data_IF_858179845553
#
_entry.id   IF_858179845553
#
_cell.length_a   1.000
_cell.length_b   1.000
_cell.length_c   1.000
_cell.angle_alpha   90.00
_cell.angle_beta   90.00
_cell.angle_gamma   90.00
#
_symmetry.space_group_name_H-M   'P 1'
#
loop_
_entity.id
_entity.type
_entity.pdbx_description
1 polymer ?
#
# COMPACT_ATOMS: atom_id res chain seq x y z
N UNK A 1 23.70 -53.86 15.62
CA UNK A 1 22.72 -53.25 14.81
C UNK A 1 22.35 -52.23 15.92
N UNK A 2 22.11 -52.56 17.38
CA UNK A 2 21.73 -51.47 18.32
C UNK A 2 22.57 -50.15 18.27
N UNK A 3 23.73 -50.18 17.99
CA UNK A 3 24.91 -49.08 18.51
C UNK A 3 24.73 -47.62 17.14
N UNK A 4 24.30 -48.63 16.10
CA UNK A 4 23.87 -47.59 14.71
C UNK A 4 22.56 -46.72 15.55
N UNK A 5 21.93 -47.39 15.29
CA UNK A 5 20.35 -46.96 15.98
C UNK A 5 20.61 -45.72 16.49
N UNK A 6 21.23 -45.84 17.69
CA UNK A 6 21.26 -44.61 19.15
C UNK A 6 22.13 -43.26 18.36
N UNK A 7 23.23 -44.09 17.60
CA UNK A 7 24.22 -42.99 16.69
C UNK A 7 23.17 -42.14 15.80
N UNK A 8 22.20 -42.99 14.70
CA UNK A 8 21.47 -42.43 13.68
C UNK A 8 20.37 -41.58 14.19
N UNK A 9 19.84 -41.73 15.59
CA UNK A 9 18.85 -41.13 16.55
C UNK A 9 19.22 -39.49 16.69
N UNK A 10 20.61 -39.98 17.43
CA UNK A 10 21.24 -38.57 17.90
C UNK A 10 21.76 -37.66 16.38
N UNK A 11 22.18 -38.30 15.54
CA UNK A 11 22.59 -37.77 14.13
C UNK A 11 20.91 -36.74 14.43
N UNK A 12 20.08 -37.25 13.95
CA UNK A 12 18.60 -37.00 13.42
C UNK A 12 18.19 -36.34 14.11
N UNK A 13 18.38 -36.44 15.63
CA UNK A 13 17.58 -35.37 16.54
C UNK A 13 18.65 -33.62 16.72
N UNK A 14 20.20 -33.61 16.34
CA UNK A 14 20.80 -32.85 16.64
C UNK A 14 20.68 -32.44 15.08
N UNK A 15 20.07 -32.75 13.63
CA UNK A 15 19.62 -32.41 12.44
C UNK A 15 18.30 -31.36 12.38
N UNK A 16 17.89 -31.59 13.35
CA UNK A 16 16.40 -31.27 13.89
C UNK A 16 16.37 -30.03 14.56
N UNK A 17 17.67 -30.27 15.75
CA UNK A 17 17.56 -28.80 16.47
C UNK A 17 18.69 -28.00 15.53
N UNK A 18 19.49 -28.42 14.54
CA UNK A 18 19.88 -27.43 13.67
C UNK A 18 19.41 -26.71 12.90
N UNK A 19 18.06 -27.45 11.91
CA UNK A 19 17.14 -26.74 11.34
C UNK A 19 16.31 -26.56 12.10
N UNK A 20 16.09 -26.33 12.97
CA UNK A 20 15.00 -25.08 14.24
C UNK A 20 15.94 -23.80 14.83
N UNK A 21 17.47 -23.89 13.96
CA UNK A 21 17.96 -22.06 14.51
C UNK A 21 17.57 -21.50 12.94
N UNK A 22 17.22 -21.90 12.20
CA UNK A 22 17.22 -21.64 10.64
C UNK A 22 16.40 -20.95 10.17
N UNK A 23 15.08 -20.56 11.11
CA UNK A 23 13.90 -20.08 10.59
C UNK A 23 13.55 -18.81 11.28
N UNK A 24 14.55 -18.16 11.63
CA UNK A 24 14.98 -17.01 12.45
C UNK A 24 15.11 -16.54 11.39
N UNK A 25 13.61 -15.11 10.77
CA UNK A 25 13.23 -14.13 10.93
C UNK A 25 13.43 -13.16 11.84
N UNK A 26 13.04 -11.48 12.05
CA UNK A 26 12.66 -11.13 13.23
C UNK A 26 11.87 -11.64 13.67
N UNK A 27 11.44 -11.53 15.02
CA UNK A 27 10.02 -12.42 15.50
C UNK A 27 8.92 -10.73 16.11
N UNK A 28 8.24 -10.53 15.03
CA UNK A 28 7.19 -9.37 15.20
C UNK A 28 7.15 -9.25 16.45
N UNK A 29 6.82 -9.76 17.55
CA UNK A 29 6.80 -9.69 19.06
C UNK A 29 7.48 -8.58 19.54
N UNK A 30 8.79 -8.66 19.12
CA UNK A 30 9.88 -8.08 19.73
C UNK A 30 9.92 -6.43 19.32
N UNK A 31 8.81 -6.39 17.82
CA UNK A 31 8.77 -4.75 17.82
C UNK A 31 8.06 -3.76 19.05
N UNK A 32 6.93 -4.52 19.42
CA UNK A 32 6.35 -3.58 20.05
C UNK A 32 6.48 -3.11 20.92
N UNK A 33 8.25 -2.98 21.68
CA UNK A 33 8.70 -2.33 22.89
C UNK A 33 9.33 -1.40 21.75
N UNK A 34 9.63 -1.56 20.72
CA UNK A 34 10.14 -0.19 19.01
C UNK A 34 9.02 0.75 19.04
N UNK A 35 7.86 0.66 19.28
CA UNK A 35 6.72 1.24 18.90
C UNK A 35 6.02 2.14 20.13
N UNK A 36 6.68 1.40 21.28
CA UNK A 36 5.95 2.04 22.73
C UNK A 36 6.05 3.68 23.13
N UNK A 37 6.97 4.49 22.77
CA UNK A 37 7.38 6.03 22.65
C UNK A 37 6.51 6.27 21.82
N UNK A 38 6.32 6.17 20.27
CA UNK A 38 5.66 6.70 19.29
C UNK A 38 4.14 6.60 19.96
N UNK A 39 3.71 5.29 20.63
CA UNK A 39 2.43 5.04 20.68
C UNK A 39 1.67 6.24 21.99
N UNK A 40 2.50 5.60 22.79
CA UNK A 40 2.27 6.61 24.32
C UNK A 40 2.12 8.25 23.82
N UNK A 41 3.08 8.88 23.21
CA UNK A 41 3.23 10.36 22.70
C UNK A 41 1.84 10.45 22.06
N UNK A 42 1.43 9.59 20.67
CA UNK A 42 0.56 10.06 19.75
C UNK A 42 -0.71 9.50 19.43
N UNK A 43 -1.25 8.49 20.21
CA UNK A 43 -2.57 7.95 20.50
C UNK A 43 -3.79 8.71 20.50
N UNK A 44 -3.47 9.78 21.51
CA UNK A 44 -4.50 10.97 21.84
C UNK A 44 -4.53 12.08 20.56
N UNK A 45 -3.23 12.00 19.76
CA UNK A 45 -3.24 13.38 18.97
C UNK A 45 -4.30 13.70 18.22
N UNK A 46 -4.77 14.30 17.91
CA UNK A 46 -6.07 14.37 16.82
C UNK A 46 -5.91 15.78 15.96
N UNK A 47 -5.95 15.57 14.62
CA UNK A 47 -6.15 16.79 13.87
C UNK A 47 -6.98 17.46 13.20
N UNK A 48 -7.01 18.60 13.11
CA UNK A 48 -8.98 19.28 12.33
C UNK A 48 -7.80 19.51 11.39
N UNK A 49 -6.84 19.62 10.58
CA UNK A 49 -6.20 19.59 9.37
C UNK A 49 -6.91 18.08 8.65
N UNK A 50 -7.92 18.28 7.49
CA UNK A 50 -8.52 17.06 6.58
C UNK A 50 -7.58 16.65 5.64
N UNK A 51 -6.01 17.78 5.27
CA UNK A 51 -5.34 17.46 4.89
C UNK A 51 -3.99 16.87 5.14
N UNK A 52 -3.69 16.60 6.94
CA UNK A 52 -2.78 16.54 7.36
C UNK A 52 -1.98 15.33 6.37
N UNK A 53 -2.31 14.42 6.07
CA UNK A 53 -1.77 13.42 5.91
C UNK A 53 -1.90 13.32 4.04
N UNK A 54 -2.45 14.24 3.39
CA UNK A 54 -2.35 14.07 2.03
C UNK A 54 -1.46 14.96 1.48
N UNK A 55 -0.99 14.24 0.57
CA UNK A 55 0.24 15.06 -0.13
C UNK A 55 -0.25 16.13 -0.93
N UNK A 56 -1.39 16.26 -1.05
CA UNK A 56 -1.87 17.19 -2.32
C UNK A 56 -3.22 18.18 -1.41
N UNK A 57 -2.98 19.73 -1.71
CA UNK A 57 -3.96 20.20 -0.88
C UNK A 57 -4.81 21.48 -1.80
N UNK A 58 -6.39 21.47 -1.03
CA UNK A 58 -6.73 22.40 -2.08
C UNK A 58 -6.05 23.74 -3.00
N UNK A 59 -5.64 23.66 -3.96
CA UNK A 59 -4.72 24.72 -4.78
C UNK A 59 -3.63 24.35 -5.48
N UNK A 60 -3.23 23.28 -4.91
CA UNK A 60 -2.07 22.53 -5.54
C UNK A 60 -2.45 21.91 -7.39
N UNK A 61 -2.29 21.69 -8.25
CA UNK A 61 -2.66 21.61 -9.59
C UNK A 61 -3.02 19.92 -9.90
N UNK A 62 -2.70 19.40 -8.80
CA UNK A 62 -3.03 17.73 -9.31
C UNK A 62 -4.23 17.79 -7.87
N UNK A 63 -4.25 18.38 -7.05
CA UNK A 63 -5.54 18.07 -6.35
C UNK A 63 -6.90 17.59 -6.39
N UNK A 64 -7.53 18.25 -7.57
CA UNK A 64 -8.47 18.00 -7.92
C UNK A 64 -8.61 16.30 -8.51
N UNK A 65 -7.91 15.70 -9.19
CA UNK A 65 -7.71 14.85 -9.98
C UNK A 65 -7.48 13.71 -9.03
N UNK A 66 -6.44 14.00 -8.33
CA UNK A 66 -5.85 12.67 -7.06
C UNK A 66 -7.29 13.02 -6.48
N UNK A 67 -7.89 13.84 -5.14
CA UNK A 67 -8.87 13.60 -4.85
C UNK A 67 -9.90 12.86 -5.40
N UNK A 68 -10.38 12.95 -6.86
CA UNK A 68 -11.43 12.36 -7.28
C UNK A 68 -10.92 10.71 -7.60
N UNK A 69 -9.74 10.52 -8.06
CA UNK A 69 -8.97 9.36 -7.82
C UNK A 69 -9.49 8.64 -6.67
N UNK A 70 -9.27 9.26 -5.87
CA UNK A 70 -9.24 8.12 -4.14
C UNK A 70 -11.07 8.16 -3.58
N UNK A 71 -11.38 8.69 -4.17
CA UNK A 71 -12.93 8.83 -4.15
C UNK A 71 -13.55 7.87 -5.26
N UNK A 72 -12.62 7.39 -6.49
CA UNK A 72 -13.57 5.95 -7.19
C UNK A 72 -13.90 6.99 -8.39
N UNK A 73 -13.67 8.12 -8.36
CA UNK A 73 -14.34 9.05 -9.35
C UNK A 73 -13.90 9.85 -10.46
N UNK A 74 -12.08 9.23 -10.35
CA UNK A 74 -10.85 10.01 -11.45
C UNK A 74 -11.61 9.88 -12.74
N UNK A 75 -11.07 10.97 -13.13
CA UNK A 75 -11.24 11.51 -14.59
C UNK A 75 -9.67 12.22 -15.33
N UNK A 76 -9.53 11.22 -16.05
CA UNK A 76 -8.41 11.45 -17.28
C UNK A 76 -8.08 13.43 -17.81
N UNK A 77 -9.38 13.45 -17.86
CA UNK A 77 -9.61 15.11 -18.51
C UNK A 77 -9.34 16.12 -17.62
N UNK A 78 -9.08 15.84 -16.58
CA UNK A 78 -8.61 17.27 -15.66
C UNK A 78 -7.19 16.86 -15.67
N UNK A 79 -6.52 16.33 -16.14
CA UNK A 79 -4.76 15.98 -16.66
C UNK A 79 -4.73 16.84 -17.64
N UNK A 80 -5.79 16.52 -18.97
CA UNK A 80 -5.33 17.58 -19.94
C UNK A 80 -4.69 19.25 -19.80
N UNK A 81 -5.37 19.91 -19.12
CA UNK A 81 -5.19 21.32 -18.73
C UNK A 81 -3.65 21.33 -18.27
N UNK A 82 -3.41 20.35 -17.67
CA UNK A 82 -2.13 20.18 -16.87
C UNK A 82 -0.71 20.08 -17.35
N UNK A 83 -1.47 19.29 -18.51
CA UNK A 83 0.19 18.53 -19.43
C UNK A 83 -0.08 19.26 -20.83
N UNK A 84 -0.70 20.17 -20.75
CA UNK A 84 -0.84 21.71 -21.57
C UNK A 84 0.08 22.44 -21.43
N UNK A 85 -0.08 22.54 -20.21
CA UNK A 85 0.93 23.22 -19.38
C UNK A 85 2.31 22.83 -19.19
N UNK A 86 2.68 21.97 -19.25
CA UNK A 86 3.88 21.02 -19.31
C UNK A 86 3.73 20.36 -17.74
N UNK A 87 2.94 20.19 -16.80
CA UNK A 87 2.85 19.72 -15.23
C UNK A 87 3.33 18.34 -15.66
N UNK A 88 4.82 17.71 -15.27
CA UNK A 88 4.93 16.51 -15.42
C UNK A 88 4.64 15.17 -14.53
N UNK A 89 3.64 15.47 -13.49
CA UNK A 89 2.79 14.73 -12.55
C UNK A 89 2.04 14.07 -13.41
N UNK A 90 1.29 15.39 -13.95
CA UNK A 90 -0.17 15.43 -14.63
C UNK A 90 0.04 13.86 -15.93
N UNK A 91 1.25 13.99 -16.79
CA UNK A 91 1.97 13.37 -17.67
C UNK A 91 2.15 12.07 -17.23
N UNK A 92 2.91 11.98 -15.99
CA UNK A 92 3.28 10.16 -15.64
C UNK A 92 1.58 9.65 -15.02
N UNK A 93 0.96 10.55 -14.06
CA UNK A 93 -0.87 9.94 -14.01
C UNK A 93 -1.24 9.59 -14.80
N UNK A 94 -1.43 10.36 -16.42
CA UNK A 94 -2.08 10.07 -17.45
C UNK A 94 -1.24 8.93 -18.14
N UNK A 95 -0.26 8.66 -18.47
CA UNK A 95 0.42 7.56 -19.12
C UNK A 95 0.67 6.36 -17.92
N UNK A 96 0.82 6.21 -17.11
CA UNK A 96 0.30 5.00 -16.13
C UNK A 96 -0.67 4.75 -15.59
N UNK A 97 -2.03 4.96 -15.75
CA UNK A 97 -3.33 4.87 -16.23
C UNK A 97 -3.62 4.56 -16.85
N UNK A 98 -2.96 4.46 -18.20
CA UNK A 98 -3.42 3.70 -19.45
C UNK A 98 -2.03 3.55 -20.14
N UNK A 99 -1.26 2.19 -19.38
CA UNK A 99 -0.13 1.61 -20.00
C UNK A 99 -0.51 0.16 -20.47
N UNK A 100 -1.62 0.26 -20.08
CA UNK A 100 -1.99 -1.45 -20.61
C UNK A 100 -3.06 -0.72 -21.84
N UNK A 101 -3.36 0.01 -22.15
CA UNK A 101 -4.35 0.66 -23.32
C UNK A 101 -3.34 0.33 -24.60
N UNK A 102 -3.63 -0.49 -25.56
CA UNK A 102 -2.81 -0.77 -26.91
C UNK A 102 -2.70 0.27 -27.60
N UNK A 103 -4.11 1.07 -27.78
CA UNK A 103 -3.90 2.18 -29.07
C UNK A 103 -3.31 3.52 -28.28
N UNK A 104 -3.45 3.37 -27.13
CA UNK A 104 -2.80 4.79 -26.38
C UNK A 104 -0.90 4.78 -26.26
N UNK A 105 -0.65 3.84 -26.63
CA UNK A 105 0.51 3.41 -26.55
C UNK A 105 2.17 4.41 -26.83
N UNK A 106 1.50 5.16 -28.31
CA UNK A 106 2.32 5.99 -28.61
C UNK A 106 2.45 7.32 -27.59
N UNK A 107 1.14 7.89 -27.46
CA UNK A 107 1.24 8.93 -26.38
C UNK A 107 1.27 8.60 -25.24
N UNK A 108 1.14 7.36 -24.42
CA UNK A 108 1.55 6.77 -23.04
C UNK A 108 3.43 7.13 -22.98
N UNK A 109 4.29 6.56 -23.66
CA UNK A 109 5.32 6.76 -24.08
C UNK A 109 5.61 7.90 -24.23
N UNK A 110 4.92 8.90 -25.04
CA UNK A 110 5.40 10.26 -25.43
C UNK A 110 5.49 11.23 -23.98
N UNK A 111 4.18 10.81 -23.32
CA UNK A 111 4.21 11.21 -22.29
C UNK A 111 5.50 11.38 -21.04
N UNK A 112 5.56 9.99 -20.97
CA UNK A 112 6.89 9.60 -19.80
C UNK A 112 8.17 10.08 -20.72
N UNK A 113 8.29 10.00 -21.97
CA UNK A 113 9.61 10.85 -22.67
C UNK A 113 10.16 12.05 -22.02
N UNK A 114 8.47 13.28 -22.37
CA UNK A 114 8.69 14.70 -22.04
C UNK A 114 8.90 14.56 -20.63
N UNK A 115 7.88 14.03 -19.93
CA UNK A 115 8.19 14.17 -18.28
C UNK A 115 9.79 13.75 -18.23
N UNK A 116 10.31 12.69 -18.29
CA UNK A 116 11.52 12.25 -18.43
C UNK A 116 12.98 13.25 -18.35
N UNK A 117 12.27 13.96 -19.83
CA UNK A 117 13.24 14.65 -20.17
C UNK A 117 12.95 16.27 -19.27
N UNK A 118 12.40 16.34 -18.97
CA UNK A 118 12.12 17.44 -17.91
C UNK A 118 12.54 17.30 -16.68
N UNK A 119 13.05 16.03 -16.19
CA UNK A 119 13.56 15.74 -14.95
C UNK A 119 12.89 14.97 -13.92
N UNK A 120 11.66 14.39 -14.76
CA UNK A 120 10.68 13.42 -13.53
C UNK A 120 11.03 11.76 -13.44
N UNK A 121 12.10 11.61 -11.96
CA UNK A 121 12.40 10.34 -12.09
C UNK A 121 11.47 9.34 -11.62
N UNK A 122 9.69 9.43 -11.42
CA UNK A 122 8.71 8.35 -11.88
C UNK A 122 8.79 8.30 -13.37
N UNK A 123 8.85 9.05 -13.94
CA UNK A 123 8.97 8.67 -15.37
C UNK A 123 10.32 8.00 -16.11
N UNK A 124 10.74 8.00 -15.46
CA UNK A 124 12.05 7.39 -15.90
C UNK A 124 12.03 6.64 -15.27
N UNK A 125 11.56 5.84 -14.09
CA UNK A 125 11.53 4.59 -13.06
C UNK A 125 10.06 4.32 -14.21
N UNK A 126 9.41 4.35 -14.88
CA UNK A 126 8.43 3.91 -15.49
C UNK A 126 9.00 2.98 -17.08
N UNK A 127 9.70 4.19 -17.76
CA UNK A 127 10.67 3.96 -18.99
C UNK A 127 11.97 2.89 -18.40
N UNK A 128 12.15 2.51 -17.11
CA UNK A 128 13.23 1.89 -17.19
C UNK A 128 13.07 0.03 -16.68
N UNK A 129 14.52 -0.31 -16.31
CA UNK A 129 14.38 -1.59 -16.76
C UNK A 129 13.54 -2.47 -14.53
N UNK A 130 13.69 -1.04 -13.89
CA UNK A 130 12.86 -1.60 -12.96
C UNK A 130 11.55 -1.09 -12.57
N UNK A 131 11.10 -0.44 -13.00
CA UNK A 131 9.30 -0.40 -13.10
C UNK A 131 8.39 -1.09 -13.40
N UNK A 132 7.24 -1.45 -13.27
CA UNK A 132 6.02 -2.24 -13.67
C UNK A 132 5.65 -1.87 -14.98
N UNK A 133 5.69 -0.58 -15.55
CA UNK A 133 5.11 -0.51 -16.85
C UNK A 133 6.28 -1.45 -17.98
N UNK A 134 7.39 -1.60 -17.57
CA UNK A 134 8.17 -2.43 -18.05
C UNK A 134 7.50 -4.00 -18.44
N UNK A 135 6.57 -4.54 -17.71
CA UNK A 135 5.95 -5.48 -18.14
C UNK A 135 5.18 -5.33 -19.30
N UNK A 136 4.55 -4.05 -19.49
CA UNK A 136 3.68 -3.44 -20.94
C UNK A 136 5.01 -3.15 -21.78
N UNK A 137 5.82 -2.95 -21.63
CA UNK A 137 6.63 -2.09 -22.44
C UNK A 137 7.69 -2.94 -22.94
N UNK A 138 7.91 -3.64 -22.55
CA UNK A 138 8.99 -4.79 -22.85
C UNK A 138 8.69 -5.30 -23.85
N UNK A 139 10.26 -5.25 -25.05
CA UNK A 139 9.42 -5.84 -26.61
C UNK A 139 9.17 -7.24 -26.45
N UNK A 140 9.98 -8.38 -25.45
CA UNK A 140 9.02 -9.69 -25.14
C UNK A 140 7.45 -9.14 -24.50
N UNK A 141 7.15 -8.54 -24.05
CA UNK A 141 5.98 -8.31 -23.26
C UNK A 141 4.42 -9.37 -24.08
N UNK A 142 3.84 -9.70 -23.56
CA UNK A 142 2.05 -9.96 -24.52
C UNK A 142 1.86 -8.66 -25.04
N UNK A 143 1.70 -7.76 -24.31
CA UNK A 143 1.26 -6.40 -25.02
C UNK A 143 2.01 -5.78 -26.30
N UNK A 144 3.28 -5.68 -26.02
CA UNK A 144 3.94 -5.50 -27.18
C UNK A 144 4.16 -6.54 -28.55
N UNK A 145 3.53 -7.81 -28.10
CA UNK A 145 3.77 -8.52 -29.06
C UNK A 145 1.79 -8.28 -29.81
N UNK A 146 1.25 -8.04 -29.01
CA UNK A 146 -0.06 -7.61 -29.78
C UNK A 146 0.03 -6.55 -30.64
N UNK A 147 0.68 -5.42 -29.90
CA UNK A 147 0.43 -4.72 -30.76
C UNK A 147 1.36 -4.16 -32.17
N UNK A 148 2.10 -5.58 -32.01
CA UNK A 148 2.54 -5.82 -33.52
C UNK A 148 2.02 -6.54 -34.40
N UNK A 149 1.35 -7.00 -34.10
CA UNK A 149 0.50 -8.22 -34.53
C UNK A 149 -1.09 -7.59 -35.61
N UNK A 150 -1.42 -6.37 -34.53
CA UNK A 150 -2.47 -5.95 -34.84
C UNK A 150 -1.94 -4.47 -35.55
N UNK A 151 -0.99 -4.21 -35.99
CA UNK A 151 -0.05 -3.25 -36.63
C UNK A 151 0.25 -2.00 -36.17
N UNK A 152 0.11 -1.72 -35.21
CA UNK A 152 0.35 -0.58 -34.31
C UNK A 152 1.94 -0.52 -34.39
N UNK A 153 2.00 0.51 -35.13
CA UNK A 153 3.25 0.57 -34.98
C UNK A 153 3.91 1.95 -34.03
N UNK A 154 4.11 1.58 -32.79
CA UNK A 154 4.60 2.57 -31.90
C UNK A 154 6.40 3.06 -32.31
N UNK A 155 6.42 3.47 -33.40
CA UNK A 155 7.61 4.67 -33.59
C UNK A 155 8.43 5.81 -32.63
N UNK A 156 8.38 5.38 -31.56
CA UNK A 156 9.13 6.10 -30.33
C UNK A 156 10.17 6.03 -30.20
N UNK A 157 11.28 7.14 -30.61
CA UNK A 157 13.25 6.62 -29.92
C UNK A 157 13.17 6.61 -29.03
N UNK A 158 12.21 6.40 -27.98
CA UNK A 158 12.26 6.15 -26.53
C UNK A 158 12.42 5.16 -25.95
N UNK A 159 13.40 4.94 -25.48
CA UNK A 159 14.20 3.57 -24.89
C UNK A 159 12.96 2.83 -23.39
N UNK A 160 13.21 1.79 -23.46
CA UNK A 160 11.34 1.32 -22.54
C UNK A 160 12.44 0.17 -21.95
N UNK A 161 12.34 0.05 -20.86
CA UNK A 161 12.72 -1.08 -20.21
C UNK A 161 14.51 -0.81 -19.95
N UNK A 162 15.02 0.46 -19.87
CA UNK A 162 16.16 0.88 -19.68
C UNK A 162 17.00 0.65 -18.77
N UNK A 163 17.68 -0.23 -18.10
CA UNK A 163 18.72 0.46 -17.17
C UNK A 163 19.51 1.78 -17.29
N UNK A 164 20.05 1.96 -18.23
CA UNK A 164 19.87 3.74 -18.05
C UNK A 164 18.97 4.33 -17.77
N UNK A 165 17.66 4.34 -17.71
CA UNK A 165 16.74 5.18 -16.99
C UNK A 165 16.22 5.00 -15.70
N UNK A 166 16.64 3.23 -15.24
CA UNK A 166 17.09 3.46 -14.18
C UNK A 166 17.88 3.86 -13.21
N UNK A 167 19.32 4.48 -13.16
CA UNK A 167 20.20 4.93 -13.03
C UNK A 167 19.50 6.43 -13.14
N UNK A 168 19.18 6.99 -13.87
CA UNK A 168 18.55 8.21 -14.32
C UNK A 168 17.12 8.34 -13.14
N UNK A 169 16.12 7.44 -12.41
CA UNK A 169 15.48 7.61 -12.21
C UNK A 169 15.90 7.46 -10.39
N UNK A 170 16.74 6.59 -10.10
CA UNK A 170 17.35 6.80 -8.72
C UNK A 170 18.14 7.95 -8.76
N UNK A 171 18.96 8.54 -9.33
CA UNK A 171 19.74 9.87 -9.02
C UNK A 171 18.53 10.84 -8.93
N UNK A 172 17.74 10.98 -9.41
CA UNK A 172 16.41 11.77 -9.20
C UNK A 172 15.55 11.78 -8.31
N UNK A 173 15.58 10.19 -7.84
CA UNK A 173 15.03 9.95 -6.12
C UNK A 173 16.01 10.76 -5.12
N UNK A 174 17.04 10.46 -5.41
CA UNK A 174 18.18 10.46 -3.96
C UNK A 174 18.16 11.99 -4.04
N UNK A 175 18.07 13.08 -5.44
CA UNK A 175 18.19 14.33 -5.24
C UNK A 175 16.33 15.06 -4.85
N UNK A 176 15.42 14.41 -4.86
CA UNK A 176 14.32 14.87 -4.30
C UNK A 176 14.44 14.30 -2.82
N UNK A 177 14.92 13.21 -2.17
CA UNK A 177 14.79 12.21 -1.28
C UNK A 177 15.77 14.16 -0.27
N UNK A 178 16.93 14.02 -0.51
CA UNK A 178 18.06 15.15 -0.07
C UNK A 178 17.15 16.49 0.63
N UNK A 179 15.93 16.70 -0.84
CA UNK A 179 15.53 17.83 -0.20
C UNK A 179 14.47 17.52 0.44
N UNK A 180 14.08 16.72 0.65
CA UNK A 180 13.44 15.90 1.74
C UNK A 180 11.76 15.49 1.37
N UNK A 181 11.11 15.09 0.14
CA UNK A 181 10.31 14.22 -0.59
C UNK A 181 10.36 13.31 -0.20
N UNK A 182 9.61 12.91 1.01
CA UNK A 182 9.12 12.08 2.13
C UNK A 182 8.22 10.33 1.04
N UNK A 183 8.09 10.43 -0.35
CA UNK A 183 7.39 9.66 -1.05
C UNK A 183 9.12 9.15 -1.72
N UNK A 184 10.13 9.81 -2.25
CA UNK A 184 11.41 9.36 -2.51
C UNK A 184 11.99 9.15 -1.79
N UNK A 185 11.92 9.57 -0.78
CA UNK A 185 12.76 8.76 0.94
C UNK A 185 12.19 7.33 0.72
N UNK A 186 10.94 6.97 0.84
CA UNK A 186 10.50 5.59 1.59
C UNK A 186 10.76 4.79 0.34
N UNK A 187 10.67 5.31 -1.16
CA UNK A 187 11.00 4.43 -2.39
C UNK A 187 12.54 4.24 -1.95
N UNK A 188 13.27 5.01 -1.61
CA UNK A 188 14.74 4.30 -1.65
C UNK A 188 15.34 3.47 -0.49
N UNK A 189 14.35 3.84 0.44
CA UNK A 189 14.16 2.57 1.65
C UNK A 189 13.72 1.37 1.20
N UNK A 190 12.44 1.55 0.57
CA UNK A 190 12.27 0.16 -0.16
C UNK A 190 12.94 -0.34 -1.02
N UNK A 191 13.33 0.08 -1.76
CA UNK A 191 14.19 -0.32 -3.00
C UNK A 191 15.65 -0.95 -2.13
N UNK A 192 15.87 -0.59 -1.10
CA UNK A 192 17.14 -1.10 -0.65
C UNK A 192 16.94 -2.09 -0.21
N UNK A 193 15.98 -2.29 0.95
CA UNK A 193 15.32 -4.00 1.48
C UNK A 193 14.78 -5.20 0.06
N UNK A 194 14.73 -4.20 -1.08
CA UNK A 194 14.68 -5.71 -1.81
C UNK A 194 16.26 -6.11 -2.44
N UNK A 195 17.55 -4.74 -2.93
CA UNK A 195 18.26 -5.32 -3.64
C UNK A 195 19.29 -5.88 -2.65
N UNK A 196 19.62 -5.33 -1.51
CA UNK A 196 19.76 -6.11 -0.53
C UNK A 196 19.64 -6.33 0.64
N UNK A 197 18.61 -7.38 0.43
CA UNK A 197 18.18 -8.23 1.60
C UNK A 197 19.14 -7.75 3.15
N UNK A 198 18.77 -7.71 3.69
CA UNK A 198 19.31 -7.89 5.40
C UNK A 198 18.27 -8.07 6.49
N UNK A 199 18.58 -9.58 6.66
CA UNK A 199 17.57 -10.22 7.69
C UNK A 199 17.82 -9.85 9.22
N UNK A 200 19.20 -9.46 9.51
CA UNK A 200 19.74 -8.78 11.07
C UNK A 200 18.56 -8.34 11.68
N UNK A 201 18.53 -8.22 13.25
CA UNK A 201 17.88 -7.53 14.03
C UNK A 201 18.09 -6.47 13.76
N UNK A 202 19.37 -5.74 13.71
CA UNK A 202 19.96 -4.63 13.41
C UNK A 202 19.06 -3.43 12.58
N UNK A 203 19.35 -4.57 11.05
CA UNK A 203 18.63 -4.10 9.66
C UNK A 203 17.31 -3.70 10.03
N UNK A 204 16.34 -4.78 10.49
CA UNK A 204 15.42 -4.56 10.93
C UNK A 204 14.63 -3.30 11.86
N UNK A 205 15.58 -3.58 13.16
CA UNK A 205 14.94 -2.41 14.01
C UNK A 205 15.29 -0.89 13.39
N UNK A 206 16.35 -0.67 12.01
CA UNK A 206 16.59 0.64 11.33
C UNK A 206 15.51 0.76 10.81
N UNK A 207 14.75 -0.27 10.16
CA UNK A 207 13.93 0.05 9.26
C UNK A 207 12.29 0.50 9.93
N UNK A 208 12.12 -0.48 11.12
CA UNK A 208 10.86 0.29 11.94
C UNK A 208 11.63 1.38 12.89
N UNK A 209 12.70 1.89 12.67
CA UNK A 209 12.99 3.58 12.95
C UNK A 209 12.84 4.38 12.26
N UNK A 210 12.78 3.94 11.24
CA UNK A 210 12.48 5.28 9.28
C UNK A 210 10.87 4.75 9.44
N UNK A 211 10.00 3.70 9.96
CA UNK A 211 8.87 3.40 9.73
C UNK A 211 7.82 4.84 11.01
N UNK A 212 8.77 4.50 11.64
CA UNK A 212 8.29 5.46 12.95
C UNK A 212 8.48 6.79 12.49
N UNK A 213 9.76 7.33 11.92
CA UNK A 213 10.01 8.48 11.72
C UNK A 213 9.24 9.26 10.64
N UNK A 214 8.43 8.45 9.79
CA UNK A 214 7.34 8.82 8.45
C UNK A 214 6.39 9.33 8.95
N UNK A 215 5.87 8.16 9.96
CA UNK A 215 4.79 8.63 10.60
C UNK A 215 4.82 10.11 11.31
N UNK A 216 5.66 10.07 12.38
CA UNK A 216 5.93 11.62 12.74
C UNK A 216 5.68 12.56 11.55
N UNK A 217 6.42 12.59 10.54
CA UNK A 217 6.31 13.42 9.50
C UNK A 217 4.63 13.10 8.83
N UNK A 218 3.90 12.83 9.96
CA UNK A 218 2.23 12.22 8.80
C UNK A 218 2.53 11.62 7.75
N UNK A 219 3.61 10.99 7.24
CA UNK A 219 2.96 10.26 6.02
C UNK A 219 3.38 8.49 6.69
N UNK A 220 2.04 7.86 6.71
CA UNK A 220 1.83 6.85 6.50
C UNK A 220 1.58 5.42 6.05
N UNK A 221 2.10 5.94 4.68
CA UNK A 221 2.05 4.53 3.78
C UNK A 221 3.76 3.56 4.34
N UNK A 222 4.44 3.80 4.98
CA UNK A 222 5.44 2.67 5.11
C UNK A 222 4.55 2.31 6.58
N UNK A 223 4.62 2.77 7.73
CA UNK A 223 3.34 2.41 8.50
C UNK A 223 2.42 1.84 8.52
N UNK A 224 1.78 1.91 7.13
CA UNK A 224 0.57 0.66 6.62
C UNK A 224 1.30 -0.10 6.17
N UNK A 225 2.31 -0.51 5.25
CA UNK A 225 2.68 -1.26 4.22
C UNK A 225 3.72 -2.82 5.60
N UNK A 226 3.80 -1.65 6.74
CA UNK A 226 4.49 -3.17 8.19
C UNK A 226 3.19 -3.85 8.44
N UNK A 227 2.32 -2.63 8.54
CA UNK A 227 0.72 -3.46 9.52
C UNK A 227 0.34 -4.79 8.58
N UNK A 228 0.21 -4.35 7.30
CA UNK A 228 0.11 -5.26 6.16
C UNK A 228 0.66 -6.66 6.33
N UNK A 229 2.09 -6.43 6.85
CA UNK A 229 3.21 -7.86 7.26
C UNK A 229 2.49 -8.80 8.33
N UNK A 230 1.67 -7.37 9.36
CA UNK A 230 1.12 -8.51 10.97
C UNK A 230 -0.07 -8.91 10.72
N UNK A 231 -0.77 -8.58 9.74
CA UNK A 231 -2.43 -9.18 9.70
C UNK A 231 -2.28 -9.90 8.57
N UNK A 232 -3.73 -10.56 8.82
CA UNK A 232 -4.16 -11.75 7.62
C UNK A 232 -5.97 -11.74 7.66
N UNK A 233 -6.01 -11.81 6.21
CA UNK A 233 -7.59 -11.78 5.74
C UNK A 233 -8.01 -13.06 6.45
N UNK A 234 -9.28 -13.10 7.15
CA UNK A 234 -10.17 -14.03 7.58
C UNK A 234 -10.93 -14.46 6.41
N UNK A 235 -11.80 -15.52 6.45
CA UNK A 235 -12.74 -16.12 5.29
C UNK A 235 -13.86 -15.05 4.74
N UNK A 236 -14.03 -14.37 6.07
CA UNK A 236 -15.10 -13.29 5.99
C UNK A 236 -14.52 -11.80 5.11
N UNK A 237 -14.60 -11.51 4.01
CA UNK A 237 -14.00 -10.38 3.18
C UNK A 237 -13.50 -9.46 3.50
N UNK A 238 -13.83 -8.97 5.04
CA UNK A 238 -14.29 -7.51 5.42
C UNK A 238 -12.91 -7.55 6.69
N UNK A 239 -12.82 -9.00 7.00
CA UNK A 239 -12.62 -9.53 8.67
C UNK A 239 -10.39 -9.64 8.88
N UNK A 240 -9.91 -8.47 9.39
CA UNK A 240 -8.98 -8.75 9.22
C UNK A 240 -8.15 -8.85 10.46
N UNK A 241 -7.27 -10.06 10.85
CA UNK A 241 -7.21 -10.41 12.10
C UNK A 241 -5.40 -10.68 12.14
N UNK A 242 -4.91 -9.82 13.08
CA UNK A 242 -3.20 -10.31 13.09
C UNK A 242 -2.58 -11.80 12.94
N UNK A 243 -1.40 -12.01 12.55
CA UNK A 243 -1.33 -12.61 12.79
C UNK A 243 -0.42 -13.80 14.02
N UNK A 244 -0.32 -13.20 15.09
CA UNK A 244 -0.42 -13.46 16.58
C UNK A 244 -1.62 -12.04 16.82
N UNK A 245 -2.08 -12.57 18.03
CA UNK A 245 -3.12 -12.14 18.90
C UNK A 245 -2.57 -11.01 20.22
N UNK A 246 -1.38 -11.23 20.21
CA UNK A 246 -0.31 -10.34 21.21
C UNK A 246 -0.44 -9.09 20.00
N UNK A 247 0.20 -9.03 18.88
CA UNK A 247 0.12 -7.89 18.37
C UNK A 247 -0.90 -7.26 18.42
N UNK A 248 -2.25 -7.29 18.27
CA UNK A 248 -3.41 -6.82 17.96
C UNK A 248 -3.12 -5.44 18.60
N UNK A 249 -3.09 -5.18 20.08
CA UNK A 249 -2.93 -4.08 20.60
C UNK A 249 -2.55 -2.94 20.06
N UNK A 250 -1.18 -3.25 19.64
CA UNK A 250 -0.10 -2.71 19.40
C UNK A 250 -0.32 -1.80 17.40
N UNK A 251 -1.06 -2.89 16.57
CA UNK A 251 -1.50 -2.88 15.50
C UNK A 251 -3.09 -1.74 15.44
N UNK A 252 -3.65 -1.83 16.88
CA UNK A 252 -4.90 -0.99 16.62
C UNK A 252 -4.49 0.39 16.93
N UNK A 253 -3.56 0.77 17.86
CA UNK A 253 -2.92 1.87 18.56
C UNK A 253 -2.15 2.10 17.16
N UNK A 254 -1.36 1.90 16.70
CA UNK A 254 -1.14 2.16 15.56
C UNK A 254 -1.91 2.96 14.33
N UNK A 255 -2.64 1.77 14.15
CA UNK A 255 -3.58 2.24 12.65
C UNK A 255 -5.03 3.64 13.23
N UNK A 256 -4.68 3.67 14.90
CA UNK A 256 -5.64 4.62 15.90
C UNK A 256 -4.97 6.10 15.31
N UNK A 257 -3.70 6.13 15.77
CA UNK A 257 -2.72 7.46 15.42
C UNK A 257 -2.82 7.54 14.28
N UNK A 258 -2.55 7.05 12.72
CA UNK A 258 -3.15 6.99 11.82
C UNK A 258 -3.90 7.58 11.37
N UNK A 259 -5.58 7.15 11.98
CA UNK A 259 -6.51 7.63 11.67
C UNK A 259 -6.69 9.17 12.37
N UNK A 260 -6.32 8.68 13.70
CA UNK A 260 -6.43 10.27 14.45
C UNK A 260 -6.01 11.11 13.44
N UNK A 261 -4.77 11.02 12.18
CA UNK A 261 -4.25 12.28 10.88
C UNK A 261 -5.24 12.38 10.04
N UNK A 262 -6.68 11.93 9.43
CA UNK A 262 -7.24 11.60 8.87
C UNK A 262 -6.52 10.59 7.68
N UNK A 263 -5.73 9.88 7.47
CA UNK A 263 -5.44 8.66 6.83
C UNK A 263 -6.48 7.77 6.76
N UNK A 264 -6.70 8.15 5.17
CA UNK A 264 -7.64 7.24 5.11
C UNK A 264 -7.84 5.58 4.69
N UNK A 265 -6.49 5.15 4.76
CA UNK A 265 -6.14 3.64 4.37
C UNK A 265 -6.49 3.20 5.72
N UNK A 266 -6.11 4.12 6.80
CA UNK A 266 -6.01 3.20 7.96
C UNK A 266 -7.21 3.27 9.50
N UNK A 267 -8.11 3.81 8.67
CA UNK A 267 -9.33 4.18 9.23
C UNK A 267 -10.50 3.05 8.36
N UNK A 268 -9.98 2.50 7.23
CA UNK A 268 -10.50 2.03 6.39
C UNK A 268 -10.25 0.09 6.93
N UNK A 269 -8.88 0.51 7.40
CA UNK A 269 -7.95 -1.14 7.92
C UNK A 269 -8.70 -1.66 9.41
N UNK A 270 -8.81 0.14 10.41
CA UNK A 270 -9.59 -0.11 11.72
C UNK A 270 -11.22 -0.80 11.44
N UNK A 271 -11.81 -0.15 10.60
CA UNK A 271 -13.11 -0.39 10.43
C UNK A 271 -13.14 -2.44 10.03
N UNK A 272 -12.18 -2.83 9.20
CA UNK A 272 -12.30 -4.01 8.95
C UNK A 272 -11.62 -4.95 10.45
N UNK A 273 -10.41 -4.63 10.81
CA UNK A 273 -10.69 -5.29 11.79
C UNK A 273 -11.04 -5.08 12.91
N UNK A 274 -12.02 -4.22 13.17
CA UNK A 274 -13.38 -3.80 14.41
C UNK A 274 -14.48 -4.64 13.72
N UNK A 275 -14.49 -5.51 12.22
CA UNK A 275 -15.66 -5.53 11.72
C UNK A 275 -17.06 -6.50 12.42
N UNK A 276 -16.12 -7.29 13.55
CA UNK A 276 -17.25 -8.34 14.53
C UNK A 276 -17.97 -7.22 15.37
N UNK A 277 -17.80 -6.35 15.84
CA UNK A 277 -17.78 -5.81 16.78
C UNK A 277 -18.28 -4.54 16.47
N UNK A 278 -17.66 -3.61 15.57
CA UNK A 278 -18.34 -2.00 15.10
C UNK A 278 -19.49 -1.81 14.90
N UNK A 279 -20.08 -1.00 15.42
CA UNK A 279 -21.61 -0.38 14.85
C UNK A 279 -21.50 0.68 13.72
N UNK A 280 -22.87 0.48 13.21
CA UNK A 280 -23.16 1.71 11.94
C UNK A 280 -22.85 3.10 12.22
N UNK A 281 -23.03 3.30 13.69
CA UNK A 281 -22.76 4.49 14.39
C UNK A 281 -21.89 4.81 14.34
N UNK A 282 -20.09 3.88 14.21
CA UNK A 282 -19.27 4.36 14.74
C UNK A 282 -18.45 6.03 14.20
N UNK A 283 -17.86 6.80 14.89
CA UNK A 283 -17.52 7.85 14.30
C UNK A 283 -16.28 7.54 13.19
N UNK A 284 -15.34 5.83 13.31
CA UNK A 284 -14.71 5.95 11.75
C UNK A 284 -15.83 6.08 10.57
N UNK A 285 -16.74 5.48 10.56
CA UNK A 285 -17.61 5.14 9.39
C UNK A 285 -18.09 6.88 8.93
N UNK A 286 -17.88 7.95 9.87
CA UNK A 286 -18.29 9.65 9.62
C UNK A 286 -17.48 9.85 9.43
N UNK A 287 -16.26 9.81 9.91
CA UNK A 287 -14.96 10.56 9.23
C UNK A 287 -14.43 9.90 7.99
N UNK A 288 -14.16 8.48 8.13
CA UNK A 288 -14.03 8.15 6.17
C UNK A 288 -14.95 8.54 5.31
N UNK A 289 -15.87 8.52 5.71
CA UNK A 289 -17.07 9.69 4.49
C UNK A 289 -16.68 10.66 4.42
N UNK A 290 -16.39 11.59 5.71
CA UNK A 290 -16.00 13.40 5.12
C UNK A 290 -15.17 13.22 4.32
N UNK A 291 -13.77 12.43 4.91
CA UNK A 291 -12.38 12.08 3.81
C UNK A 291 -13.03 11.74 2.34
N UNK A 292 -14.32 11.20 2.06
CA UNK A 292 -14.31 10.56 0.62
C UNK A 292 -14.18 9.24 0.31
N UNK A 293 -14.02 8.56 1.46
CA UNK A 293 -13.62 7.32 1.40
C UNK A 293 -14.78 6.21 0.75
N UNK A 294 -14.19 5.46 -0.57
CA UNK A 294 -15.69 4.79 -0.83
C UNK A 294 -15.35 3.38 -0.14
N UNK A 295 -14.29 2.89 0.27
CA UNK A 295 -14.39 1.62 1.14
C UNK A 295 -15.16 2.37 2.46
N UNK A 296 -15.32 3.12 3.13
CA UNK A 296 -15.92 3.07 4.47
C UNK A 296 -17.75 3.02 4.13
N UNK A 297 -18.06 4.24 3.04
CA UNK A 297 -19.39 3.91 2.36
C UNK A 297 -19.71 2.11 2.30
N UNK A 298 -18.73 1.62 1.38
CA UNK A 298 -19.03 0.32 1.17
C UNK A 298 -19.27 -1.34 2.77
N UNK A 299 -17.69 -0.61 3.23
CA UNK A 299 -17.92 -1.03 4.57
C UNK A 299 -19.46 -0.79 5.84
N UNK A 300 -19.72 0.34 5.63
CA UNK A 300 -21.13 0.47 6.52
C UNK A 300 -22.34 -0.43 5.36
N UNK A 301 -22.63 -0.37 4.34
CA UNK A 301 -23.59 -0.12 3.40
C UNK A 301 -23.47 -2.25 3.86
N UNK A 302 -22.53 -2.90 3.70
CA UNK A 302 -22.38 -4.04 3.97
C UNK A 302 -22.46 -4.75 5.52
N UNK A 303 -22.38 -3.86 6.57
CA UNK A 303 -22.96 -4.00 7.66
C UNK A 303 -24.16 -3.75 8.20
N UNK A 304 -24.88 -2.63 7.82
CA UNK A 304 -26.13 -2.60 7.72
C UNK A 304 -27.11 -3.65 6.66
N UNK A 305 -26.71 -4.20 5.76
CA UNK A 305 -27.65 -5.66 5.39
C UNK A 305 -27.17 -6.50 6.09
N UNK A 306 -25.76 -6.83 6.71
CA UNK A 306 -25.82 -8.23 7.35
C UNK A 306 -26.41 -7.98 8.64
N UNK A 307 -26.34 -6.86 9.32
CA UNK A 307 -27.05 -6.68 10.77
C UNK A 307 -28.62 -7.06 10.44
N UNK A 308 -29.09 -6.47 9.50
CA UNK A 308 -30.69 -6.38 9.22
C UNK A 308 -31.24 -7.72 8.73
N UNK A 309 -30.71 -8.19 8.16
CA UNK A 309 -30.66 -9.61 7.57
C UNK A 309 -30.64 -10.72 8.46
N UNK A 310 -29.49 -10.24 9.63
CA UNK A 310 -29.74 -11.11 10.75
C UNK A 310 -30.56 -11.08 11.78
N UNK A 311 -31.71 -9.87 11.74
CA UNK A 311 -32.40 -9.09 13.11
C UNK A 311 -33.47 -9.89 12.09
N UNK A 312 -34.31 -10.35 10.05
CA UNK A 312 -34.99 -10.48 9.74
C UNK A 312 -35.20 -12.21 10.13
N UNK A 313 -33.70 -12.58 9.52
CA UNK A 313 -33.67 -14.20 10.67
C UNK A 313 -33.66 -14.63 12.05
N UNK A 314 -33.29 -13.58 12.56
CA UNK A 314 -33.86 -14.05 14.56
C UNK A 314 -35.00 -13.72 14.58
N UNK A 315 -35.96 -12.69 13.69
CA UNK A 315 -37.33 -13.03 14.06
C UNK A 315 -38.31 -14.12 13.20
N UNK A 316 -37.73 -14.43 12.17
CA UNK A 316 -38.01 -15.51 11.04
C UNK A 316 -38.21 -16.62 11.98
N UNK A 317 -37.23 -17.01 13.20
CA UNK A 317 -36.55 -18.25 14.14
C UNK A 317 -37.34 -18.21 15.50
N UNK A 318 -37.73 -16.28 15.78
CA UNK A 318 -38.19 -16.29 16.82
C UNK A 318 -40.20 -16.64 16.79
N UNK A 319 -40.48 -16.37 15.36
CA UNK A 319 -41.78 -16.79 14.70
C UNK A 319 -42.26 -17.95 14.46
N UNK A 320 -41.02 -19.11 14.11
CA UNK A 320 -41.23 -20.58 13.92
C UNK A 320 -41.16 -20.93 15.12
N UNK A 321 -40.73 -20.54 16.52
CA UNK A 321 -40.67 -20.91 18.24
C UNK A 321 -42.41 -20.49 18.34
N UNK A 322 -42.51 -19.71 18.23
CA UNK A 322 -43.93 -19.37 18.59
C UNK A 322 -45.53 -19.88 17.75
N UNK A 323 -45.27 -20.54 16.61
CA UNK A 323 -46.12 -21.62 16.19
C UNK A 323 -46.03 -23.07 16.04
N UNK A 324 -45.67 -23.46 17.47
CA UNK A 324 -46.46 -24.63 17.72
C UNK A 324 -46.00 -24.65 19.48
N UNK A 325 -47.75 -24.51 19.64
CA UNK A 325 -48.46 -25.10 20.42
C UNK A 325 -50.27 -24.38 20.47
#
# INVERSE_FOLDING_TARGET
MKLYFKLLVKLLSSIVLLLSITACGPNPQDDIPLFKSYIEENINKKSYDPYISSSVKPGDAMYEYLTKLQQGAGDERLLEPLIKTGNTDAMVWMARTNSNDLEMRGEVLGLLGRAMQAGDPFAALALSSGGEECWDFGNRSLSSRATNSIGINVNTKIETCSKKNWAIAMEGFNELAQKGDLRSQYFLLSMERIQQPDDSVEAHEYYLKEVIRFAEGYYYQPLMDYIKTLVVKEKDWLNYVTIDRTLQPMVLDLLTIAANHNYTPAINMLINMKYKTIMPDDDLFKKGILLGSPSTIYALSWLDYKKNTHYLRKMSITYLIYINI
#
